data_IF_551771077837
#
_entry.id   IF_551771077837
#
_cell.length_a   1.000
_cell.length_b   1.000
_cell.length_c   1.000
_cell.angle_alpha   90.00
_cell.angle_beta   90.00
_cell.angle_gamma   90.00
#
_symmetry.space_group_name_H-M   'P 1'
#
loop_
_entity.id
_entity.type
_entity.pdbx_description
1 polymer ?
#
# COMPACT_ATOMS: atom_id res chain seq x y z
N UNK A 1 0.81 -8.15 38.13
CA UNK A 1 1.65 -7.10 37.14
C UNK A 1 1.29 -7.79 35.65
N UNK A 2 0.41 -7.20 34.78
CA UNK A 2 0.24 -7.23 33.15
C UNK A 2 2.06 -7.08 32.72
N UNK A 3 2.66 -7.97 31.47
CA UNK A 3 3.63 -8.00 31.62
C UNK A 3 3.84 -6.75 30.36
N UNK A 4 4.91 -6.34 30.74
CA UNK A 4 5.01 -4.63 30.19
C UNK A 4 4.89 -5.12 28.30
N UNK A 5 4.51 -4.68 27.45
CA UNK A 5 4.17 -4.59 26.19
C UNK A 5 5.69 -4.26 25.55
N UNK A 6 6.37 -5.13 24.63
CA UNK A 6 7.65 -4.69 24.14
C UNK A 6 7.70 -3.83 23.16
N UNK A 7 6.48 -3.91 22.60
CA UNK A 7 6.45 -2.55 21.95
C UNK A 7 5.44 -1.40 22.48
N UNK A 8 5.66 -0.30 22.03
CA UNK A 8 4.75 0.95 22.00
C UNK A 8 4.08 1.63 21.57
N UNK A 9 4.83 1.39 20.12
CA UNK A 9 4.17 1.75 18.63
C UNK A 9 3.86 0.96 17.83
N UNK A 10 3.30 1.04 16.76
CA UNK A 10 3.14 0.34 16.02
C UNK A 10 3.14 0.90 14.12
N UNK A 11 4.48 1.42 13.44
CA UNK A 11 4.43 1.30 12.14
C UNK A 11 3.50 0.30 11.29
N UNK A 12 2.35 0.97 10.68
CA UNK A 12 1.48 -0.28 9.76
C UNK A 12 1.61 0.33 8.16
N UNK A 13 1.43 -0.32 7.47
CA UNK A 13 1.23 -0.35 6.00
C UNK A 13 -0.36 0.15 5.52
N UNK A 14 -0.39 0.84 4.92
CA UNK A 14 -1.97 0.76 4.56
C UNK A 14 -2.16 0.04 3.58
N UNK A 15 -1.81 -0.51 2.12
CA UNK A 15 -2.15 -0.21 0.80
C UNK A 15 -1.71 -2.07 0.67
N UNK A 16 -2.70 -2.49 1.14
CA UNK A 16 -3.08 -4.34 0.94
C UNK A 16 -2.43 -4.47 2.31
N UNK A 17 -2.19 -4.15 2.74
CA UNK A 17 -2.12 -4.58 5.00
C UNK A 17 -3.72 -3.89 5.30
N UNK A 18 -4.04 -3.00 5.24
CA UNK A 18 -5.85 -2.78 6.10
C UNK A 18 -6.77 -2.21 4.65
N UNK A 19 -6.35 -1.68 3.87
CA UNK A 19 -7.18 -1.14 2.80
C UNK A 19 -7.08 -2.63 1.67
N UNK A 20 -7.83 -2.67 0.84
CA UNK A 20 -7.78 -3.70 0.62
C UNK A 20 -7.64 -3.31 -1.48
N UNK A 21 -6.29 -2.55 -1.61
CA UNK A 21 -5.83 -1.82 -2.73
C UNK A 21 -6.14 -2.51 -4.17
N UNK A 22 -5.81 -3.43 -3.85
CA UNK A 22 -6.09 -4.84 -4.82
C UNK A 22 -7.65 -5.15 -5.62
N UNK A 23 -8.01 -5.41 -4.64
CA UNK A 23 -9.60 -5.62 -4.67
C UNK A 23 -10.43 -4.03 -5.22
N UNK A 24 -10.37 -2.77 -4.37
CA UNK A 24 -10.72 -1.68 -4.58
C UNK A 24 -9.72 -1.39 -6.02
N UNK A 25 -8.88 -1.19 -6.66
CA UNK A 25 -8.20 -1.04 -7.56
C UNK A 25 -8.79 -1.76 -8.94
N UNK A 26 -8.96 -3.10 -8.60
CA UNK A 26 -9.96 -3.93 -9.63
C UNK A 26 -11.21 -3.83 -10.17
N UNK A 27 -12.01 -3.32 -8.74
CA UNK A 27 -13.23 -2.49 -9.20
C UNK A 27 -13.05 -1.58 -10.42
N UNK A 28 -12.16 -0.54 -9.68
CA UNK A 28 -12.30 0.94 -10.49
C UNK A 28 -11.58 0.70 -12.13
N UNK A 29 -10.51 -0.53 -12.05
CA UNK A 29 -10.20 -0.62 -13.63
C UNK A 29 -11.38 -0.88 -14.19
N UNK A 30 -12.61 -2.05 -14.02
CA UNK A 30 -13.49 -2.13 -14.42
C UNK A 30 -14.31 -1.12 -14.97
N UNK A 31 -14.43 -0.43 -13.94
CA UNK A 31 -15.61 0.81 -14.39
C UNK A 31 -14.32 1.85 -15.23
N UNK A 32 -13.45 1.87 -15.12
CA UNK A 32 -12.81 2.97 -16.48
C UNK A 32 -13.42 2.16 -17.35
N UNK A 33 -12.68 0.75 -17.32
CA UNK A 33 -12.42 -0.29 -18.70
C UNK A 33 -13.84 0.36 -19.57
N UNK A 34 -14.75 0.08 -19.09
CA UNK A 34 -16.41 0.25 -19.42
C UNK A 34 -16.31 1.88 -19.98
N UNK A 35 -15.82 2.93 -18.87
CA UNK A 35 -16.16 4.21 -18.74
C UNK A 35 -15.72 4.90 -20.34
N UNK A 36 -14.53 4.47 -20.70
CA UNK A 36 -13.50 4.39 -21.79
C UNK A 36 -13.96 3.71 -22.86
N UNK A 37 -15.37 2.65 -22.85
CA UNK A 37 -15.13 1.84 -24.02
C UNK A 37 -14.05 1.18 -24.53
N UNK A 38 -13.12 0.57 -23.68
CA UNK A 38 -12.02 0.07 -24.15
C UNK A 38 -11.95 -1.14 -24.97
N UNK A 39 -13.81 -1.80 -24.66
CA UNK A 39 -13.84 -2.65 -25.11
C UNK A 39 -13.59 -2.76 -26.67
N UNK A 40 -13.59 -1.72 -27.08
CA UNK A 40 -13.29 -1.68 -28.77
C UNK A 40 -12.17 -1.81 -29.26
N UNK A 41 -10.74 -1.76 -28.28
CA UNK A 41 -9.24 -2.09 -28.11
C UNK A 41 -8.69 -3.08 -27.91
N UNK A 42 -9.73 -4.13 -27.09
CA UNK A 42 -8.96 -5.36 -26.39
C UNK A 42 -10.32 -6.30 -26.41
N UNK A 43 -9.40 -7.50 -26.52
CA UNK A 43 -10.32 -8.81 -27.27
C UNK A 43 -11.28 -9.01 -25.39
N UNK A 44 -10.49 -9.02 -24.50
CA UNK A 44 -11.49 -8.97 -23.50
C UNK A 44 -10.91 -7.94 -22.38
N UNK A 45 -11.86 -7.67 -20.99
CA UNK A 45 -11.76 -7.08 -19.77
C UNK A 45 -9.82 -7.57 -19.27
N UNK A 46 -10.00 -8.99 -18.94
CA UNK A 46 -9.10 -9.69 -18.65
C UNK A 46 -7.77 -9.83 -18.80
N UNK A 47 -7.65 -9.27 -20.07
CA UNK A 47 -6.09 -8.83 -20.98
C UNK A 47 -5.41 -8.23 -20.85
N UNK A 48 -6.80 -6.55 -21.07
CA UNK A 48 -6.07 -5.28 -20.25
C UNK A 48 -5.96 -5.33 -19.00
N UNK A 49 -6.64 -5.98 -18.21
CA UNK A 49 -6.21 -6.14 -17.00
C UNK A 49 -5.31 -6.97 -16.23
N UNK A 50 -4.98 -7.66 -17.19
CA UNK A 50 -3.61 -8.49 -16.72
C UNK A 50 -2.28 -7.66 -17.32
N UNK A 51 -2.56 -6.87 -18.49
CA UNK A 51 -1.45 -5.87 -19.06
C UNK A 51 -1.43 -5.00 -17.73
N UNK A 52 -2.35 -4.52 -17.84
CA UNK A 52 -2.65 -3.12 -16.32
C UNK A 52 -1.50 -3.66 -15.29
N UNK A 53 -1.97 -4.64 -14.35
CA UNK A 53 -1.29 -5.55 -13.53
C UNK A 53 -0.07 -5.27 -13.48
N UNK A 54 0.51 -6.49 -14.28
CA UNK A 54 1.96 -6.89 -14.57
C UNK A 54 2.71 -5.18 -15.02
N UNK A 55 2.07 -4.07 -15.44
CA UNK A 55 3.15 -2.66 -15.92
C UNK A 55 2.96 -2.50 -14.20
N UNK A 56 1.47 -1.85 -13.82
CA UNK A 56 1.49 -1.27 -12.88
C UNK A 56 2.46 -1.73 -11.53
N UNK A 57 2.52 -2.99 -11.23
CA UNK A 57 3.59 -3.95 -10.36
C UNK A 57 4.60 -3.10 -10.48
N UNK A 58 5.69 -3.19 -11.61
CA UNK A 58 6.87 -3.30 -12.21
C UNK A 58 7.22 -1.88 -11.79
N UNK A 59 5.87 -0.56 -12.47
CA UNK A 59 6.52 1.02 -12.13
C UNK A 59 6.07 1.15 -10.49
N UNK A 60 5.41 0.31 -9.74
CA UNK A 60 5.79 0.88 -8.46
C UNK A 60 6.56 0.31 -7.76
N UNK A 61 7.64 -0.74 -7.95
CA UNK A 61 9.01 -1.55 -7.66
C UNK A 61 10.02 -0.38 -8.09
N UNK A 62 9.83 0.22 -9.20
CA UNK A 62 10.79 1.20 -9.68
C UNK A 62 10.66 2.42 -9.18
N UNK A 63 9.65 2.48 -8.86
CA UNK A 63 9.19 3.96 -8.07
C UNK A 63 9.74 4.29 -6.34
N UNK A 64 9.28 2.88 -6.12
CA UNK A 64 9.62 2.74 -4.69
C UNK A 64 11.32 2.49 -4.44
N UNK A 65 12.01 2.23 -5.54
CA UNK A 65 13.77 2.28 -5.46
C UNK A 65 14.04 3.56 -5.99
N UNK A 66 13.41 4.65 -6.22
CA UNK A 66 13.88 6.08 -6.98
C UNK A 66 14.49 5.69 -8.56
N UNK A 67 13.70 4.78 -8.94
CA UNK A 67 14.33 4.26 -10.32
C UNK A 67 13.78 5.08 -11.19
N UNK A 68 12.61 5.53 -11.10
CA UNK A 68 11.45 6.52 -12.12
C UNK A 68 10.68 7.38 -11.35
N UNK A 69 10.44 8.79 -11.97
CA UNK A 69 9.99 9.77 -11.07
C UNK A 69 8.55 9.68 -11.02
N UNK A 70 7.50 9.79 -9.95
CA UNK A 70 5.45 9.71 -10.42
C UNK A 70 5.07 10.09 -11.63
N UNK A 71 5.75 11.10 -11.97
CA UNK A 71 5.21 11.14 -13.77
C UNK A 71 4.95 10.45 -14.64
N UNK A 72 6.43 9.61 -14.79
CA UNK A 72 6.39 8.26 -15.42
C UNK A 72 5.64 7.27 -15.17
N UNK A 73 5.50 6.68 -13.60
CA UNK A 73 4.30 6.21 -13.15
C UNK A 73 3.31 6.51 -13.60
N UNK A 74 2.51 7.68 -13.59
CA UNK A 74 0.84 7.41 -13.61
C UNK A 74 0.79 8.01 -15.04
N UNK A 75 1.83 8.07 -15.80
CA UNK A 75 1.22 8.10 -17.43
C UNK A 75 1.71 6.10 -17.91
N UNK A 76 2.74 6.28 -17.71
CA UNK A 76 3.12 4.48 -18.32
C UNK A 76 2.17 3.21 -17.88
N UNK A 77 2.04 3.67 -16.28
CA UNK A 77 0.99 2.50 -16.23
C UNK A 77 -0.43 2.39 -16.89
N UNK A 78 -1.03 3.36 -17.75
CA UNK A 78 -1.77 2.90 -18.68
C UNK A 78 -1.16 3.46 -19.82
N UNK A 79 -0.01 4.15 -20.58
CA UNK A 79 0.31 4.36 -21.58
C UNK A 79 0.57 2.48 -21.86
N UNK A 80 1.88 1.85 -21.58
CA UNK A 80 2.03 0.54 -21.49
C UNK A 80 0.83 -0.87 -21.78
N UNK A 81 -0.10 -0.58 -21.01
CA UNK A 81 -1.33 -1.51 -21.20
C UNK A 81 -1.66 -0.89 -22.72
N UNK A 82 -2.06 0.12 -23.06
CA UNK A 82 -2.81 0.57 -23.99
C UNK A 82 -2.06 0.40 -24.93
N UNK A 83 -0.81 0.14 -25.26
CA UNK A 83 0.01 -0.07 -26.46
C UNK A 83 -0.23 -1.62 -26.97
N UNK A 84 -0.51 -2.48 -26.31
CA UNK A 84 -1.07 -3.65 -26.49
C UNK A 84 -2.39 -4.14 -27.07
N UNK A 85 -3.18 -2.64 -26.99
CA UNK A 85 -4.55 -3.07 -27.37
C UNK A 85 -4.76 -2.42 -28.77
N UNK A 86 -5.52 -2.53 -29.58
CA UNK A 86 -5.67 -1.61 -31.18
C UNK A 86 -6.44 -0.75 -31.50
N UNK A 87 -5.12 -0.10 -32.06
CA UNK A 87 -5.32 1.33 -32.63
C UNK A 87 -6.04 2.17 -31.27
N UNK A 88 -5.10 1.91 -29.68
CA UNK A 88 -5.56 2.78 -28.36
C UNK A 88 -4.51 3.87 -28.88
N UNK A 89 -5.20 5.13 -28.50
CA UNK A 89 -4.47 6.26 -27.86
C UNK A 89 -4.13 6.17 -26.72
N UNK A 90 -2.03 6.62 -27.30
CA UNK A 90 -1.66 6.53 -26.00
C UNK A 90 -0.82 7.45 -25.94
N UNK A 91 -1.43 8.65 -25.78
CA UNK A 91 -0.91 10.18 -26.18
C UNK A 91 -0.92 10.54 -24.41
N UNK A 92 -0.10 11.22 -24.27
CA UNK A 92 0.76 11.39 -22.90
C UNK A 92 -0.39 12.22 -21.88
N UNK A 93 -1.62 13.25 -22.44
CA UNK A 93 -3.16 13.47 -22.63
C UNK A 93 -3.75 12.65 -21.72
N UNK A 94 -4.58 11.77 -22.87
CA UNK A 94 -5.11 10.64 -22.79
C UNK A 94 -4.54 9.51 -21.36
N UNK A 95 -3.49 9.50 -21.36
CA UNK A 95 -2.69 8.23 -20.37
C UNK A 95 -2.89 9.09 -18.62
N UNK A 96 -3.03 10.36 -18.40
CA UNK A 96 -3.10 11.25 -17.66
C UNK A 96 -4.60 11.23 -17.27
N UNK A 97 -5.64 12.07 -18.05
CA UNK A 97 -7.12 11.60 -18.24
C UNK A 97 -7.16 10.14 -17.49
N UNK A 98 -6.92 8.82 -17.89
CA UNK A 98 -7.25 7.47 -16.97
C UNK A 98 -6.56 7.15 -15.99
N UNK A 99 -5.22 7.92 -16.23
CA UNK A 99 -4.68 8.08 -14.53
C UNK A 99 -5.17 8.59 -13.69
N UNK A 100 -5.87 10.08 -13.88
CA UNK A 100 -6.75 10.77 -12.48
C UNK A 100 -8.41 10.08 -11.92
N UNK A 101 -8.93 9.73 -13.60
CA UNK A 101 -10.03 8.91 -13.20
C UNK A 101 -10.34 7.54 -12.66
N UNK A 102 -9.08 6.94 -12.99
CA UNK A 102 -8.47 5.69 -12.13
C UNK A 102 -7.95 6.33 -10.35
N UNK A 103 -7.67 6.82 -10.23
CA UNK A 103 -7.30 7.37 -9.29
C UNK A 103 -8.23 7.95 -8.08
N UNK A 104 -9.47 8.82 -8.88
CA UNK A 104 -10.50 9.04 -8.49
C UNK A 104 -11.19 7.72 -7.76
N UNK A 105 -12.01 7.25 -8.81
CA UNK A 105 -12.34 6.02 -8.45
C UNK A 105 -11.74 5.01 -7.48
N UNK A 106 -10.35 4.92 -7.72
CA UNK A 106 -9.85 3.69 -6.32
C UNK A 106 -10.09 4.27 -5.00
N UNK A 107 -9.80 6.14 -5.01
CA UNK A 107 -9.72 6.59 -3.41
C UNK A 107 -11.14 6.10 -2.82
N UNK A 108 -12.37 6.37 -3.69
CA UNK A 108 -13.84 6.17 -2.93
C UNK A 108 -14.08 5.04 -2.53
N UNK A 109 -13.91 3.67 -2.95
CA UNK A 109 -13.88 2.71 -2.68
C UNK A 109 -13.61 2.46 -1.55
N UNK A 110 -14.20 1.39 -0.52
CA UNK A 110 -14.42 0.90 0.82
C UNK A 110 -13.94 -0.11 1.32
N UNK A 111 -13.33 -0.81 0.53
CA UNK A 111 -13.02 -2.39 0.54
C UNK A 111 -12.20 -2.00 1.65
N UNK A 112 -11.97 -3.15 2.81
CA UNK A 112 -10.78 -3.48 3.84
C UNK A 112 -10.31 -4.82 3.71
N UNK A 113 -8.74 -4.86 3.92
CA UNK A 113 -8.52 -6.56 4.05
C UNK A 113 -9.40 -6.89 5.86
N UNK A 114 -9.53 -7.95 5.58
CA UNK A 114 -10.51 -8.95 6.48
C UNK A 114 -9.68 -8.77 8.01
N UNK A 115 -10.30 -8.29 8.85
CA UNK A 115 -9.94 -8.38 9.94
C UNK A 115 -9.47 -6.73 10.28
N UNK A 116 -9.76 -5.41 9.24
CA UNK A 116 -8.39 -4.86 9.73
C UNK A 116 -8.81 -3.67 10.71
N UNK A 117 -10.27 -3.53 10.39
CA UNK A 117 -11.23 -2.77 11.54
C UNK A 117 -11.02 -3.50 13.07
N UNK A 118 -11.18 -4.73 13.00
CA UNK A 118 -11.40 -5.43 14.28
C UNK A 118 -9.63 -5.18 15.32
N UNK A 119 -8.65 -5.11 14.03
CA UNK A 119 -7.00 -5.66 14.28
C UNK A 119 -6.64 -3.67 15.03
N UNK A 120 -7.50 -3.01 14.24
CA UNK A 120 -7.06 -1.52 14.66
C UNK A 120 -7.79 -0.78 16.22
N UNK A 121 -8.82 -1.68 16.42
CA UNK A 121 -9.52 -1.78 17.90
C UNK A 121 -8.95 -2.41 18.68
N UNK A 122 -8.39 -3.50 18.34
CA UNK A 122 -7.99 -4.74 19.47
C UNK A 122 -6.42 -3.54 19.78
N UNK A 123 -5.49 -2.98 18.98
CA UNK A 123 -4.17 -2.52 19.23
C UNK A 123 -4.46 -1.34 20.03
N UNK A 124 -6.05 -0.76 19.89
CA UNK A 124 -5.86 0.55 20.69
C UNK A 124 -6.57 0.51 21.67
N UNK A 125 -6.93 -0.85 21.86
CA UNK A 125 -7.73 -1.43 23.27
C UNK A 125 -6.22 -1.72 24.29
N UNK A 126 -5.16 -2.11 23.74
CA UNK A 126 -4.24 -2.28 24.63
C UNK A 126 -3.46 -1.31 24.34
N UNK A 127 -3.46 0.06 24.38
CA UNK A 127 -2.97 1.28 24.49
C UNK A 127 -1.52 1.38 23.55
N UNK A 128 -1.47 0.78 22.36
CA UNK A 128 -0.37 0.84 21.42
C UNK A 128 -0.37 2.52 20.84
N UNK A 129 0.11 2.67 20.25
CA UNK A 129 -0.10 4.37 19.24
C UNK A 129 0.34 3.53 18.01
N UNK A 130 -0.84 4.02 17.32
CA UNK A 130 -0.44 3.53 15.69
C UNK A 130 -0.48 4.92 14.88
N UNK A 131 0.92 4.60 13.94
CA UNK A 131 1.02 5.21 13.24
C UNK A 131 0.77 4.66 11.64
N UNK A 132 0.13 5.08 10.75
CA UNK A 132 0.36 4.66 9.36
C UNK A 132 1.71 5.36 8.41
N UNK A 133 2.63 4.06 7.64
CA UNK A 133 3.20 4.49 6.83
C UNK A 133 3.13 3.97 5.70
N UNK A 134 3.22 4.94 4.21
CA UNK A 134 2.34 4.54 3.31
C UNK A 134 3.06 4.69 2.32
N UNK A 135 3.80 4.30 0.64
CA UNK A 135 4.62 4.90 -0.37
C UNK A 135 3.22 5.37 -0.64
N UNK A 136 2.15 5.82 -0.28
CA UNK A 136 1.29 6.11 -2.13
C UNK A 136 0.63 7.46 -1.79
N UNK A 137 0.57 8.09 -2.68
CA UNK A 137 0.45 9.55 -2.92
C UNK A 137 -0.73 10.37 -1.55
N UNK A 138 -0.14 11.31 -1.52
CA UNK A 138 -1.22 11.87 -0.18
C UNK A 138 -2.03 12.61 -0.23
N UNK A 139 -2.53 13.04 -1.40
CA UNK A 139 -4.03 13.26 -1.74
C UNK A 139 -5.15 12.61 -2.06
N UNK A 140 -4.56 10.97 -2.61
CA UNK A 140 -5.33 9.31 -2.73
C UNK A 140 -5.47 8.97 -1.00
N UNK A 141 -4.45 8.95 -0.52
CA UNK A 141 -4.37 8.15 0.60
C UNK A 141 -5.45 8.57 1.88
N UNK A 142 -5.33 10.48 1.88
CA UNK A 142 -6.26 10.66 2.95
C UNK A 142 -7.90 10.20 2.06
N UNK A 143 -8.11 10.15 1.03
CA UNK A 143 -9.50 9.73 0.46
C UNK A 143 -10.16 8.50 0.75
N UNK A 144 -9.02 7.45 0.51
CA UNK A 144 -9.13 6.03 0.96
C UNK A 144 -9.05 5.87 2.38
N UNK A 145 -8.42 5.90 2.91
CA UNK A 145 -8.59 6.34 5.04
C UNK A 145 -9.91 6.61 4.86
N UNK A 146 -10.76 8.13 4.64
CA UNK A 146 -12.20 7.85 5.06
C UNK A 146 -12.84 6.88 4.63
N UNK A 147 -12.65 6.31 2.86
CA UNK A 147 -13.37 5.58 2.72
C UNK A 147 -13.70 4.74 3.03
N UNK A 148 -12.44 4.16 3.52
CA UNK A 148 -12.35 2.92 4.07
C UNK A 148 -13.12 2.91 5.73
N UNK A 149 -13.21 4.59 6.25
CA UNK A 149 -14.04 4.66 8.13
C UNK A 149 -13.01 4.21 8.60
N UNK A 150 -11.80 4.50 8.38
CA UNK A 150 -10.37 4.60 9.58
C UNK A 150 -9.93 6.29 9.95
N UNK A 151 -11.24 7.19 9.51
CA UNK A 151 -10.40 8.32 10.15
C UNK A 151 -10.58 8.17 11.80
N UNK A 152 -9.03 9.27 12.25
CA UNK A 152 -9.26 9.14 13.38
C UNK A 152 -8.53 7.77 13.91
N UNK A 153 -8.18 6.66 13.15
CA UNK A 153 -8.20 5.45 13.50
C UNK A 153 -6.05 5.26 13.69
N UNK A 154 -5.40 6.47 13.90
CA UNK A 154 -3.94 6.78 13.64
C UNK A 154 -3.77 7.80 14.65
N UNK A 155 -2.28 7.86 15.32
CA UNK A 155 -2.09 8.55 15.67
C UNK A 155 -1.23 9.90 15.23
N UNK A 156 -0.43 9.31 14.32
CA UNK A 156 0.19 9.92 13.22
C UNK A 156 0.10 9.32 11.47
N UNK A 157 -0.24 9.90 10.52
CA UNK A 157 0.05 9.67 8.97
C UNK A 157 1.16 9.82 8.87
N UNK A 158 1.88 9.18 8.20
CA UNK A 158 3.41 9.11 7.27
C UNK A 158 3.23 8.88 6.29
N UNK A 159 3.69 9.62 5.22
CA UNK A 159 3.59 9.63 3.99
C UNK A 159 4.60 9.94 2.76
N UNK A 160 5.23 9.06 1.89
CA UNK A 160 6.25 9.24 1.32
C UNK A 160 6.24 10.58 0.62
N UNK A 161 5.45 10.87 0.36
CA UNK A 161 5.42 12.35 -0.41
C UNK A 161 6.00 13.48 1.05
N UNK A 162 5.55 13.20 1.95
CA UNK A 162 5.88 14.36 2.80
C UNK A 162 7.28 14.31 3.25
N UNK A 163 7.96 12.23 3.55
CA UNK A 163 9.33 12.36 3.69
C UNK A 163 10.25 12.80 2.49
N UNK A 164 9.52 12.71 1.79
CA UNK A 164 10.69 13.46 0.47
C UNK A 164 11.63 11.99 -0.05
N UNK A 165 10.82 11.04 0.56
CA UNK A 165 11.29 9.41 0.01
C UNK A 165 10.75 8.01 0.57
N UNK A 166 10.58 7.01 -0.49
CA UNK A 166 9.78 5.56 -0.38
C UNK A 166 10.53 5.05 0.45
N UNK A 167 9.47 3.84 1.56
CA UNK A 167 10.38 2.65 2.04
C UNK A 167 10.03 1.92 0.91
N UNK A 168 11.64 1.37 0.84
CA UNK A 168 12.32 1.44 1.57
C UNK A 168 13.80 1.98 2.19
N UNK A 169 13.63 3.27 1.63
CA UNK A 169 14.63 4.32 2.47
C UNK A 169 15.01 4.44 3.65
N UNK A 170 16.11 4.41 3.96
CA UNK A 170 16.21 4.91 5.06
C UNK A 170 15.97 6.39 6.27
N UNK A 171 15.61 7.17 4.96
CA UNK A 171 15.49 8.81 4.98
C UNK A 171 13.43 8.31 5.18
N UNK A 172 12.74 7.55 4.78
CA UNK A 172 11.36 7.54 4.74
C UNK A 172 11.50 6.84 6.77
N UNK A 173 11.96 5.93 7.18
CA UNK A 173 11.96 5.52 8.42
C UNK A 173 12.42 7.01 9.65
N UNK A 174 13.53 6.99 9.27
CA UNK A 174 13.91 8.40 9.98
C UNK A 174 12.98 9.48 9.93
N UNK A 175 12.31 10.04 8.84
CA UNK A 175 11.10 11.16 8.74
C UNK A 175 10.33 10.42 9.79
N UNK A 176 9.84 9.28 9.74
CA UNK A 176 8.79 8.32 10.50
C UNK A 176 8.69 8.63 11.69
N UNK A 177 10.22 8.78 12.55
CA UNK A 177 10.86 8.14 13.93
C UNK A 177 10.78 10.03 14.18
N UNK A 178 11.12 10.87 13.28
CA UNK A 178 10.78 12.17 14.05
C UNK A 178 9.62 12.87 14.08
N UNK A 179 8.56 12.35 13.15
CA UNK A 179 7.23 12.98 13.34
C UNK A 179 6.58 11.80 14.38
N UNK A 180 6.59 10.70 14.78
CA UNK A 180 6.00 9.92 15.39
C UNK A 180 6.47 10.42 16.81
N UNK A 181 7.71 10.16 17.44
CA UNK A 181 8.54 10.38 18.05
C UNK A 181 8.49 9.32 18.70
N UNK A 182 8.68 8.14 18.06
CA UNK A 182 8.85 7.06 18.50
C UNK A 182 9.76 6.49 18.97
N UNK A 183 9.98 5.11 19.82
CA UNK A 183 11.18 4.69 20.03
C UNK A 183 11.72 3.86 19.40
N UNK A 184 12.86 3.62 18.35
CA UNK A 184 13.10 2.08 17.71
C UNK A 184 13.16 1.22 18.52
N UNK A 185 13.30 0.81 19.64
CA UNK A 185 13.55 -0.28 20.22
C UNK A 185 12.52 -0.99 20.80
N UNK A 186 11.35 -0.18 20.72
CA UNK A 186 9.84 -0.18 20.98
C UNK A 186 8.97 0.06 19.80
N UNK A 187 9.24 -0.03 18.75
CA UNK A 187 8.56 -0.01 17.66
C UNK A 187 8.60 -1.36 16.74
N UNK A 188 7.21 -1.69 16.38
CA UNK A 188 7.32 -2.71 15.42
C UNK A 188 6.39 -2.23 13.87
N UNK A 189 6.75 -2.65 12.73
CA UNK A 189 6.64 -2.53 11.60
C UNK A 189 5.60 -4.07 11.07
N UNK A 190 4.83 -3.41 10.92
CA UNK A 190 3.20 -4.25 10.29
C UNK A 190 2.79 -4.20 8.31
N UNK A 191 3.38 -4.80 7.93
CA UNK A 191 2.75 -4.65 6.46
C UNK A 191 2.85 -6.07 5.77
N UNK A 192 2.24 -6.27 3.87
CA UNK A 192 2.28 -6.90 3.59
C UNK A 192 3.69 -6.76 2.65
N UNK A 193 4.07 -5.90 2.36
CA UNK A 193 5.31 -6.09 1.19
C UNK A 193 6.54 -6.16 1.84
N UNK A 194 7.37 -7.22 1.82
CA UNK A 194 8.30 -7.64 1.91
C UNK A 194 9.77 -6.92 1.84
N UNK A 195 9.66 -6.40 0.12
CA UNK A 195 10.77 -5.62 0.21
C UNK A 195 10.96 -3.90 0.83
N UNK A 196 9.73 -3.35 0.78
CA UNK A 196 9.88 -1.96 0.92
C UNK A 196 9.52 -1.97 2.65
N UNK A 197 8.29 -2.64 3.47
CA UNK A 197 7.76 -2.50 4.98
C UNK A 197 9.28 -3.38 5.51
N UNK A 198 8.99 -5.04 5.11
CA UNK A 198 9.88 -5.64 5.93
C UNK A 198 11.59 -5.23 6.07
N UNK A 199 12.38 -5.39 4.72
CA UNK A 199 13.46 -4.89 4.80
C UNK A 199 13.51 -3.26 5.20
N UNK A 200 12.99 -2.64 4.83
CA UNK A 200 13.40 -1.66 5.28
C UNK A 200 13.17 -1.11 6.58
N UNK A 201 11.94 -1.32 7.30
CA UNK A 201 12.28 -1.73 8.90
C UNK A 201 13.25 -2.25 9.62
N UNK A 202 13.89 -3.92 8.82
CA UNK A 202 14.78 -4.51 9.31
C UNK A 202 15.81 -3.37 9.21
N UNK A 203 16.53 -3.04 8.17
CA UNK A 203 17.78 -1.72 7.80
C UNK A 203 17.11 -0.22 8.91
N UNK A 204 16.76 -0.10 9.07
CA UNK A 204 15.79 0.69 10.38
C UNK A 204 15.87 0.54 11.65
N UNK A 205 16.52 -0.59 11.82
CA UNK A 205 16.82 -1.31 13.38
C UNK A 205 15.37 -1.67 14.11
N UNK A 206 14.36 -1.67 13.50
CA UNK A 206 13.19 -1.87 14.30
C UNK A 206 12.80 -3.53 13.68
N UNK A 207 11.72 -3.97 14.87
CA UNK A 207 11.15 -5.19 14.29
C UNK A 207 10.26 -5.37 13.79
N UNK A 208 9.93 -6.72 13.35
CA UNK A 208 8.62 -6.58 12.10
C UNK A 208 7.46 -7.83 11.82
N UNK A 209 6.96 -7.25 11.52
CA UNK A 209 5.37 -8.46 11.04
C UNK A 209 4.79 -8.43 10.12
N UNK A 210 5.20 -9.66 9.33
CA UNK A 210 5.22 -9.63 7.60
C UNK A 210 3.94 -10.15 7.69
N UNK A 211 2.92 -9.42 7.16
CA UNK A 211 1.02 -10.05 6.46
C UNK A 211 1.56 -11.01 5.38
N UNK A 212 1.95 -11.94 5.16
CA UNK A 212 2.02 -12.87 3.96
C UNK A 212 0.71 -13.46 3.29
N UNK A 213 -0.04 -12.17 2.63
CA UNK A 213 -1.16 -12.45 2.43
C UNK A 213 -0.94 -13.90 1.01
N UNK A 214 -0.13 -14.60 0.53
CA UNK A 214 0.66 -15.00 -0.59
C UNK A 214 1.35 -16.38 -0.02
N UNK A 215 1.62 -17.15 1.13
CA UNK A 215 2.48 -17.89 1.39
C UNK A 215 2.62 -19.70 0.91
N UNK A 216 1.92 -19.95 -0.21
CA UNK A 216 2.04 -20.58 -1.01
C UNK A 216 2.58 -20.42 -2.02
N UNK A 217 2.58 -19.00 -2.59
CA UNK A 217 3.79 -18.63 -3.79
C UNK A 217 4.60 -17.03 -3.63
N UNK A 218 4.59 -17.15 -1.95
CA UNK A 218 5.83 -16.34 -1.61
C UNK A 218 6.61 -16.82 -0.53
N UNK A 219 7.96 -16.98 -0.37
CA UNK A 219 9.13 -17.85 0.95
C UNK A 219 9.53 -16.50 1.19
N UNK A 220 9.59 -15.97 2.08
CA UNK A 220 9.91 -14.63 3.17
C UNK A 220 11.40 -15.18 2.59
N UNK A 221 12.55 -13.89 1.95
CA UNK A 221 14.25 -14.25 1.52
C UNK A 221 14.95 -14.07 3.18
N UNK A 222 14.41 -13.57 3.89
CA UNK A 222 15.03 -13.19 5.33
C UNK A 222 14.12 -13.55 6.51
N UNK A 223 14.54 -13.82 7.51
CA UNK A 223 13.08 -14.25 8.67
C UNK A 223 12.75 -12.81 9.42
N UNK A 224 11.41 -11.85 8.80
CA UNK A 224 10.59 -10.90 10.12
C UNK A 224 10.58 -12.05 11.42
N UNK A 225 10.74 -10.55 12.51
CA UNK A 225 10.11 -11.27 13.89
C UNK A 225 9.17 -11.78 14.17
N UNK A 226 7.70 -11.48 13.12
CA UNK A 226 7.13 -12.68 13.33
C UNK A 226 6.40 -12.39 11.98
N UNK A 227 6.07 -13.96 11.46
CA UNK A 227 5.28 -13.76 9.93
C UNK A 227 3.67 -14.20 9.97
N UNK A 228 2.41 -14.02 9.63
CA UNK A 228 0.99 -14.24 9.93
C UNK A 228 0.53 -14.26 8.56
N UNK A 229 -0.68 -14.88 8.08
CA UNK A 229 -1.02 -15.10 6.90
C UNK A 229 -2.59 -14.02 7.14
N UNK A 230 -3.30 -14.10 8.19
CA UNK A 230 -4.34 -13.39 8.79
C UNK A 230 -4.11 -12.37 9.63
N UNK A 231 -4.39 -11.28 9.59
CA UNK A 231 -4.70 -9.89 10.65
C UNK A 231 -5.29 -10.46 11.97
N UNK A 232 -6.13 -10.79 11.83
CA UNK A 232 -6.34 -11.54 13.11
C UNK A 232 -5.16 -12.18 14.17
N UNK A 233 -4.43 -12.73 13.50
CA UNK A 233 -3.59 -13.72 14.23
C UNK A 233 -2.17 -12.78 14.68
N UNK A 234 -2.78 -11.35 14.56
CA UNK A 234 -1.59 -10.26 15.55
C UNK A 234 -2.62 -10.12 16.20
N UNK A 235 -3.77 -10.05 16.82
CA UNK A 235 -4.56 -10.53 18.17
C UNK A 235 -3.85 -11.25 19.07
N UNK A 236 -3.43 -11.99 18.83
CA UNK A 236 -2.80 -12.80 19.92
C UNK A 236 -1.70 -13.12 20.50
N UNK A 237 -0.81 -11.83 19.60
CA UNK A 237 0.19 -11.68 19.63
C UNK A 237 0.63 -10.41 20.42
N UNK A 238 -0.14 -9.58 19.95
CA UNK A 238 -0.12 -7.74 20.33
C UNK A 238 -1.37 -7.74 21.32
#
# INVERSE_FOLDING_TARGET
MTPMLPYTDLFIDFDDTLYDTHGNSSLALRELYDHYDLAQHFPSFETFSRSYWTTNEALWTQYAHGEIERDTLIVERFRRPLSTGDACNTSTDYCLQLSDTFLELCSTKPGVVEGAHELLRHLRSRGYRLHLCSNGFAEVQYRKIEAAGMNGCFDTVVLSDEAGANKPAPQFFDFAFAQTRADRAHTLMIGDNFSTDIVGAMNAGIDTAFFNRHPDTFTAPSAPTREVHRLEELNSWL
#
